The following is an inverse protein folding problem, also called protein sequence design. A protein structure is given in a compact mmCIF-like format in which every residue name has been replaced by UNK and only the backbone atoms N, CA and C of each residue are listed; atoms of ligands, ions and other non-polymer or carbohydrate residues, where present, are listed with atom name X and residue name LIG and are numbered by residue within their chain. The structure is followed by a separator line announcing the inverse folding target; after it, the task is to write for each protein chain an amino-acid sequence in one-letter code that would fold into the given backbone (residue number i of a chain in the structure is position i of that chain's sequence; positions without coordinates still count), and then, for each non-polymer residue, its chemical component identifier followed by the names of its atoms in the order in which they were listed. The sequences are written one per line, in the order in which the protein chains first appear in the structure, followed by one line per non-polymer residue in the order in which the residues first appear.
data_IF_941099483632
#
_entry.id   IF_941099483632
#
_cell.length_a   1.000
_cell.length_b   1.000
_cell.length_c   1.000
_cell.angle_alpha   90.00
_cell.angle_beta   90.00
_cell.angle_gamma   90.00
#
_symmetry.space_group_name_H-M   'P 1'
#
loop_
_entity.id
_entity.type
_entity.pdbx_description
1 polymer ?
#
# COMPACT_ATOMS: atom_id res chain seq x y z
N UNK A 1 -26.51 -0.80 23.63
CA UNK A 1 -25.86 -1.28 22.02
C UNK A 1 -25.39 -0.02 21.95
N UNK A 2 -23.68 0.01 21.61
CA UNK A 2 -22.42 0.60 21.02
C UNK A 2 -22.69 0.42 19.59
N UNK A 3 -23.31 1.64 18.43
CA UNK A 3 -23.07 1.58 17.55
C UNK A 3 -21.48 2.01 17.49
N UNK A 4 -20.88 1.20 16.33
CA UNK A 4 -19.58 1.43 15.56
C UNK A 4 -20.03 2.49 14.93
N UNK A 5 -19.41 3.62 15.39
CA UNK A 5 -19.45 4.51 13.97
C UNK A 5 -18.36 4.24 13.38
N UNK A 6 -18.41 3.37 11.74
CA UNK A 6 -17.54 3.14 10.95
C UNK A 6 -16.68 4.91 10.63
N UNK A 7 -16.02 4.89 11.05
CA UNK A 7 -15.09 6.03 10.70
C UNK A 7 -14.68 6.24 9.60
N UNK A 8 -15.47 6.80 8.20
CA UNK A 8 -15.03 6.49 6.48
C UNK A 8 -13.86 7.26 6.55
N UNK A 9 -12.84 7.20 6.64
CA UNK A 9 -11.46 7.85 6.16
C UNK A 9 -12.07 7.93 4.25
N UNK A 10 -12.38 9.39 4.64
CA UNK A 10 -11.86 10.07 3.40
C UNK A 10 -10.91 9.53 2.43
N UNK A 11 -10.88 9.20 1.22
CA UNK A 11 -9.91 8.93 0.39
C UNK A 11 -8.88 10.03 -0.37
N UNK A 12 -8.33 10.92 -0.06
CA UNK A 12 -7.73 12.27 -0.67
C UNK A 12 -6.98 11.61 -1.70
N UNK A 13 -6.92 12.38 -2.76
CA UNK A 13 -5.75 12.55 -3.95
C UNK A 13 -4.04 12.91 -3.38
N UNK A 14 -3.32 11.44 -3.51
CA UNK A 14 -2.02 11.44 -3.32
C UNK A 14 -1.27 11.14 -4.33
N UNK A 15 -0.42 11.70 -4.46
CA UNK A 15 0.64 11.47 -5.55
C UNK A 15 2.13 10.45 -4.87
N UNK A 16 2.15 9.66 -5.95
CA UNK A 16 3.21 9.03 -5.12
C UNK A 16 3.95 9.14 -6.42
N UNK A 17 5.44 9.51 -5.71
CA UNK A 17 6.60 9.87 -6.77
C UNK A 17 7.27 8.09 -7.13
N UNK A 18 7.70 8.19 -8.07
CA UNK A 18 8.48 6.77 -8.41
C UNK A 18 8.75 6.07 -7.91
N UNK A 19 10.19 7.17 -7.49
CA UNK A 19 10.89 6.76 -6.35
C UNK A 19 10.38 6.01 -5.30
N UNK A 20 9.64 6.76 -4.67
CA UNK A 20 8.68 6.25 -3.42
C UNK A 20 8.02 4.95 -4.09
N UNK A 21 7.68 5.03 -4.88
CA UNK A 21 6.69 3.35 -5.67
C UNK A 21 7.79 2.58 -5.49
N UNK A 22 9.04 2.59 -5.91
CA UNK A 22 9.96 1.27 -6.24
C UNK A 22 10.91 1.39 -4.94
N UNK A 23 10.96 2.09 -3.93
CA UNK A 23 11.28 2.27 -2.20
C UNK A 23 10.46 0.78 -1.79
N UNK A 24 8.88 0.84 -1.80
CA UNK A 24 7.85 0.02 -1.05
C UNK A 24 7.95 -0.96 -1.72
N UNK A 25 8.12 -1.06 -3.33
CA UNK A 25 8.11 -2.47 -3.79
C UNK A 25 9.60 -3.34 -3.39
N UNK A 26 10.89 -2.39 -3.10
CA UNK A 26 11.85 -3.57 -2.41
C UNK A 26 12.08 -3.43 -1.28
N UNK A 27 11.45 -2.88 -0.51
CA UNK A 27 11.47 -3.18 1.11
C UNK A 27 10.22 -4.51 1.15
N UNK A 28 9.51 -4.71 0.28
CA UNK A 28 8.17 -5.53 0.31
C UNK A 28 8.79 -6.89 -0.38
N UNK A 29 9.41 -6.85 -1.54
CA UNK A 29 10.03 -8.07 -1.91
C UNK A 29 11.70 -8.17 -1.58
N UNK A 30 12.15 -7.64 -0.94
CA UNK A 30 13.20 -7.82 0.02
C UNK A 30 13.17 -8.93 1.47
N UNK A 31 11.39 -8.58 1.79
CA UNK A 31 10.52 -9.29 2.97
C UNK A 31 10.47 -8.78 4.13
N UNK A 32 11.34 -7.38 4.21
CA UNK A 32 11.27 -6.72 5.07
C UNK A 32 9.80 -6.30 5.75
N UNK A 33 8.89 -6.18 4.88
CA UNK A 33 7.14 -5.99 5.16
C UNK A 33 6.42 -6.40 3.86
N UNK A 34 5.19 -7.01 4.56
CA UNK A 34 4.22 -7.00 3.83
C UNK A 34 3.58 -6.39 3.14
N UNK A 35 2.81 -6.41 1.85
CA UNK A 35 2.06 -4.92 1.45
C UNK A 35 1.15 -4.51 2.29
N UNK A 36 0.47 -5.08 3.13
CA UNK A 36 -0.73 -4.52 4.23
C UNK A 36 0.50 -3.88 5.44
N UNK A 37 1.22 -3.89 5.99
CA UNK A 37 2.31 -3.39 6.57
C UNK A 37 2.66 -2.51 6.00
N UNK A 38 3.33 -2.59 4.77
CA UNK A 38 3.27 -1.23 4.01
C UNK A 38 2.15 0.21 3.54
N UNK A 39 1.01 -0.45 3.63
CA UNK A 39 -0.18 0.30 3.51
C UNK A 39 -0.26 1.22 4.90
N UNK A 40 -0.08 0.39 5.92
CA UNK A 40 -0.53 0.87 6.95
C UNK A 40 0.71 2.03 7.76
N UNK A 41 1.95 1.70 7.29
CA UNK A 41 3.46 2.55 7.37
C UNK A 41 3.50 3.57 6.74
N UNK A 42 3.06 3.35 5.75
CA UNK A 42 2.74 4.70 4.77
C UNK A 42 2.00 5.37 4.30
N UNK A 43 0.77 5.09 5.02
CA UNK A 43 -0.76 5.64 5.26
C UNK A 43 -1.23 5.13 4.18
N UNK A 44 -0.98 4.19 2.94
CA UNK A 44 -1.62 4.33 1.49
C UNK A 44 -2.68 3.96 1.83
N UNK A 45 -3.87 4.49 1.12
CA UNK A 45 -5.17 4.87 1.41
C UNK A 45 -5.87 3.84 0.42
N UNK A 46 -5.45 3.32 -0.13
CA UNK A 46 -6.18 2.07 -1.22
C UNK A 46 -5.76 0.81 -0.93
N UNK A 47 -6.59 -0.29 -0.84
CA UNK A 47 -6.14 -1.52 -0.09
C UNK A 47 -5.77 -2.22 -1.58
N UNK A 48 -5.48 -1.61 -2.64
CA UNK A 48 -4.72 -2.58 -3.52
C UNK A 48 -3.32 -1.82 -4.13
N UNK A 49 -3.08 -0.66 -3.82
CA UNK A 49 -2.58 0.55 -4.36
C UNK A 49 -0.84 -0.08 -4.90
N UNK A 50 -0.77 -0.78 -2.87
CA UNK A 50 0.56 -1.66 -2.87
C UNK A 50 0.99 -2.59 -3.66
N UNK A 51 -0.32 -3.58 -4.24
CA UNK A 51 -0.61 -4.67 -5.29
C UNK A 51 -0.39 -4.18 -6.13
N UNK A 52 -0.74 -3.18 -7.01
CA UNK A 52 -0.81 -2.43 -8.10
C UNK A 52 0.40 -1.94 -8.19
N UNK A 53 2.05 -1.59 -7.17
CA UNK A 53 2.79 -0.91 -7.36
C UNK A 53 4.09 -2.81 -7.93
N UNK A 54 3.64 -3.81 -6.92
CA UNK A 54 4.32 -4.54 -7.10
C UNK A 54 4.18 -5.30 -8.49
N UNK A 55 2.57 -4.86 -8.67
CA UNK A 55 2.33 -5.91 -9.93
C UNK A 55 3.20 -5.35 -11.45
N UNK A 56 3.48 -3.92 -11.62
CA UNK A 56 3.41 -3.16 -12.34
C UNK A 56 5.63 -2.88 -12.22
N UNK A 57 5.91 -2.94 -11.31
CA UNK A 57 7.53 -2.99 -11.01
C UNK A 57 7.82 -4.32 -10.15
N UNK A 58 7.64 -4.84 -9.65
CA UNK A 58 7.62 -5.66 -9.22
C UNK A 58 8.13 -7.18 -9.91
N UNK A 59 9.29 -7.96 -9.56
CA UNK A 59 9.85 -8.72 -10.55
C UNK A 59 8.89 -10.38 -10.09
N UNK A 60 7.96 -10.47 -9.00
CA UNK A 60 7.64 -11.76 -9.13
C UNK A 60 6.50 -11.68 -9.31
N UNK A 61 5.24 -12.52 -9.50
CA UNK A 61 4.27 -12.88 -9.61
C UNK A 61 3.40 -12.30 -8.67
N UNK A 62 2.63 -11.59 -8.36
CA UNK A 62 2.00 -11.84 -7.74
C UNK A 62 0.13 -11.45 -8.37
N UNK A 63 -0.64 -12.82 -8.82
CA UNK A 63 -1.57 -12.85 -9.30
C UNK A 63 -3.19 -12.53 -7.73
#
# INVERSE_FOLDING_TARGET
MTTSHNLYVKRTQRDYTLGFKLQVVDAVEKGDMTYKQAQAIYGIQGRSTVLTWLRKFGKMDWT
#
